data_IF_606933899628
#
_entry.id   IF_606933899628
#
_cell.length_a   1.000
_cell.length_b   1.000
_cell.length_c   1.000
_cell.angle_alpha   90.00
_cell.angle_beta   90.00
_cell.angle_gamma   90.00
#
_symmetry.space_group_name_H-M   'P 1'
#
loop_
_entity.id
_entity.type
_entity.pdbx_description
1 polymer ?
#
# COMPACT_ATOMS: atom_id res chain seq x y z
N UNK A 1 -5.36 -15.94 -1.09
CA UNK A 1 -5.59 -14.37 -1.74
C UNK A 1 -4.03 -14.49 -0.13
N UNK A 2 -3.76 -13.38 -0.40
CA UNK A 2 -2.75 -12.85 0.53
C UNK A 2 -3.29 -12.21 2.16
N UNK A 3 -4.54 -12.22 2.30
CA UNK A 3 -4.80 -12.55 3.40
C UNK A 3 -4.98 -13.74 4.43
N UNK A 4 -5.02 -13.34 5.76
CA UNK A 4 -5.41 -14.43 6.73
C UNK A 4 -7.04 -14.69 6.77
N UNK A 5 -7.56 -15.81 7.00
CA UNK A 5 -8.75 -16.08 7.18
C UNK A 5 -9.65 -14.85 8.12
N UNK A 6 -8.85 -14.48 9.18
CA UNK A 6 -9.54 -13.11 10.07
C UNK A 6 -10.01 -12.20 8.83
N UNK A 7 -9.18 -11.44 8.30
CA UNK A 7 -8.96 -10.42 7.14
C UNK A 7 -10.13 -10.79 6.02
N UNK A 8 -10.05 -11.92 5.78
CA UNK A 8 -10.90 -11.94 4.47
C UNK A 8 -12.29 -12.45 5.14
N UNK A 9 -12.72 -12.59 6.30
CA UNK A 9 -14.05 -12.80 7.09
C UNK A 9 -14.23 -11.47 7.60
N UNK A 10 -13.54 -10.08 7.49
CA UNK A 10 -14.45 -8.49 8.05
C UNK A 10 -15.49 -8.64 7.15
N UNK A 11 -16.39 -8.81 7.43
CA UNK A 11 -17.24 -8.10 6.49
C UNK A 11 -17.03 -6.42 6.10
N UNK A 12 -17.65 -6.02 4.94
CA UNK A 12 -17.71 -4.76 3.86
C UNK A 12 -18.79 -3.26 4.75
N UNK A 13 -19.05 -2.39 5.26
CA UNK A 13 -19.79 -1.75 5.63
C UNK A 13 -21.20 -2.06 4.67
N UNK A 14 -22.24 -1.62 4.90
CA UNK A 14 -23.89 -1.75 4.14
C UNK A 14 -23.40 -0.20 3.57
N UNK A 15 -23.39 -0.36 2.20
CA UNK A 15 -23.50 0.85 1.14
C UNK A 15 -21.92 1.36 1.26
N UNK A 16 -21.07 0.57 1.91
CA UNK A 16 -19.74 0.81 1.40
C UNK A 16 -18.98 1.02 0.01
N UNK A 17 -18.49 2.33 -0.48
CA UNK A 17 -18.24 2.46 -1.85
C UNK A 17 -16.47 2.65 -1.67
N UNK A 18 -16.06 1.62 -2.53
CA UNK A 18 -14.30 1.93 -2.42
C UNK A 18 -14.31 3.45 -3.26
N UNK A 19 -13.08 4.14 -2.47
CA UNK A 19 -12.92 5.26 -3.78
C UNK A 19 -11.70 4.81 -4.30
N UNK A 20 -11.90 6.19 -5.65
CA UNK A 20 -11.24 5.93 -6.62
C UNK A 20 -9.87 6.27 -6.36
N UNK A 21 -9.04 5.58 -6.58
CA UNK A 21 -7.49 5.83 -6.20
C UNK A 21 -6.75 5.84 -7.38
N UNK A 22 -5.80 7.18 -7.31
CA UNK A 22 -4.47 7.45 -8.39
C UNK A 22 -3.86 5.87 -8.28
N UNK A 23 -3.54 5.06 -8.95
CA UNK A 23 -2.71 3.55 -8.81
C UNK A 23 -1.38 3.79 -8.67
N UNK A 24 -0.69 3.46 -7.57
CA UNK A 24 0.59 3.60 -7.70
C UNK A 24 1.17 2.01 -8.90
N UNK A 25 2.37 2.13 -9.43
CA UNK A 25 2.70 1.72 -10.60
C UNK A 25 3.71 1.14 -10.23
N UNK A 26 4.78 1.35 -9.06
CA UNK A 26 6.26 0.66 -8.40
C UNK A 26 6.79 2.05 -8.87
N UNK A 27 6.36 3.05 -9.06
CA UNK A 27 7.53 4.48 -9.07
C UNK A 27 6.87 5.45 -8.88
N UNK A 28 7.61 6.65 -8.06
CA UNK A 28 7.27 7.88 -7.49
C UNK A 28 7.21 7.16 -6.10
N UNK A 29 6.99 8.38 -5.23
CA UNK A 29 6.94 8.28 -4.05
C UNK A 29 5.99 7.41 -2.73
N UNK A 30 6.60 5.97 -2.44
CA UNK A 30 5.57 5.30 -1.70
C UNK A 30 5.18 6.13 -0.16
N UNK A 31 5.60 6.77 0.27
CA UNK A 31 5.22 7.21 1.45
C UNK A 31 4.22 8.16 1.10
N UNK A 32 3.86 8.98 0.61
CA UNK A 32 3.06 10.22 -0.25
C UNK A 32 1.54 8.89 -0.83
N UNK A 33 2.12 7.97 -1.54
CA UNK A 33 0.99 7.32 -1.83
C UNK A 33 0.17 6.39 -0.39
N UNK A 34 1.16 5.90 0.64
CA UNK A 34 0.28 5.69 1.62
C UNK A 34 -0.58 6.84 2.37
N UNK A 35 0.02 7.70 2.15
CA UNK A 35 -0.61 8.50 2.78
C UNK A 35 -2.11 9.73 2.14
N UNK A 36 -1.98 9.72 0.82
CA UNK A 36 -2.81 9.61 -0.29
C UNK A 36 -4.07 8.64 0.20
N UNK A 37 -3.43 7.46 0.17
CA UNK A 37 -4.67 6.21 0.39
C UNK A 37 -5.15 6.29 1.71
N UNK A 38 -4.77 6.57 2.64
CA UNK A 38 -5.09 6.72 4.40
C UNK A 38 -6.12 7.54 4.36
N UNK A 39 -5.38 8.88 3.75
CA UNK A 39 -7.01 10.12 3.66
C UNK A 39 -8.27 9.97 3.12
N UNK A 40 -8.43 9.00 2.24
CA UNK A 40 -9.45 8.62 1.36
C UNK A 40 -9.86 7.50 1.93
N UNK A 41 -9.20 6.24 2.52
CA UNK A 41 -9.48 5.50 3.52
C UNK A 41 -10.28 5.98 4.50
N UNK A 42 -9.72 6.79 5.54
CA UNK A 42 -10.72 7.38 6.53
C UNK A 42 -11.56 8.30 6.24
N UNK A 43 -11.80 8.67 4.53
CA UNK A 43 -13.09 8.96 4.68
C UNK A 43 -14.61 8.12 4.35
N UNK A 44 -14.47 7.25 3.96
CA UNK A 44 -14.92 5.88 3.43
C UNK A 44 -14.68 4.81 4.22
N UNK A 45 -13.96 4.60 5.73
CA UNK A 45 -13.84 3.88 6.62
C UNK A 45 -12.98 3.85 7.58
N UNK A 46 -13.37 3.85 8.93
CA UNK A 46 -12.11 4.24 10.18
C UNK A 46 -12.37 2.56 10.71
N UNK A 47 -12.57 1.65 9.38
CA UNK A 47 -11.72 0.31 10.29
C UNK A 47 -10.31 0.01 9.49
N UNK A 48 -9.38 -0.48 10.18
CA UNK A 48 -8.31 -0.45 9.35
C UNK A 48 -8.10 -1.91 8.79
N UNK A 49 -8.81 -2.61 9.02
CA UNK A 49 -9.02 -4.36 8.06
C UNK A 49 -9.75 -4.15 7.08
N UNK A 50 -10.61 -3.19 6.34
CA UNK A 50 -11.00 -2.59 5.45
C UNK A 50 -10.08 -2.09 4.75
N UNK A 51 -9.36 -0.62 5.49
CA UNK A 51 -8.30 -0.35 4.83
C UNK A 51 -7.08 -1.43 4.24
N UNK A 52 -6.44 -2.46 4.92
CA UNK A 52 -5.92 -3.45 4.49
C UNK A 52 -6.68 -4.09 3.14
N UNK A 53 -7.71 -4.68 3.05
CA UNK A 53 -8.73 -5.51 1.90
C UNK A 53 -8.58 -4.18 0.53
N UNK A 54 -8.53 -2.87 0.88
CA UNK A 54 -8.74 -1.99 -0.03
C UNK A 54 -7.46 -1.53 -0.68
N UNK A 55 -6.39 -2.03 -0.07
CA UNK A 55 -5.01 -1.39 -0.70
C UNK A 55 -4.72 -2.13 -1.85
N UNK A 56 -4.93 -3.43 -2.24
CA UNK A 56 -4.67 -3.60 -3.41
C UNK A 56 -5.25 -2.85 -4.73
N UNK A 57 -6.26 -2.31 -4.71
CA UNK A 57 -7.05 -1.47 -5.67
C UNK A 57 -6.39 -0.35 -6.08
N UNK A 58 -5.47 0.06 -5.01
CA UNK A 58 -4.99 1.55 -5.18
C UNK A 58 -3.31 1.11 -5.60
N UNK A 59 -2.85 -0.06 -5.92
CA UNK A 59 -1.63 -0.18 -7.21
C UNK A 59 -2.32 -0.92 -8.74
N UNK A 60 -1.08 -0.95 -9.56
CA UNK A 60 -1.00 -1.25 -10.51
C UNK A 60 0.36 -1.64 -11.04
N UNK A 61 0.20 -2.68 -12.00
CA UNK A 61 1.61 -2.90 -12.92
C UNK A 61 2.20 -3.33 -11.97
N UNK A 62 3.74 -3.54 -11.95
CA UNK A 62 5.01 -3.96 -11.06
C UNK A 62 4.21 -3.97 -9.67
N UNK A 63 3.80 -3.01 -9.30
CA UNK A 63 3.19 -3.20 -7.58
C UNK A 63 1.86 -3.86 -7.24
N UNK A 64 0.80 -3.82 -8.08
CA UNK A 64 -0.08 -5.27 -8.32
C UNK A 64 0.65 -6.46 -8.08
N UNK A 65 1.21 -6.83 -9.14
CA UNK A 65 2.49 -7.80 -9.16
C UNK A 65 3.07 -8.36 -8.02
N UNK A 66 3.62 -7.56 -7.30
CA UNK A 66 4.40 -7.83 -6.45
C UNK A 66 3.15 -8.55 -5.14
N UNK A 67 2.67 -7.47 -4.89
CA UNK A 67 1.61 -7.50 -3.55
C UNK A 67 0.52 -9.00 -3.86
N UNK A 68 0.07 -9.51 -5.18
CA UNK A 68 -0.29 -10.54 -5.18
C UNK A 68 0.77 -11.95 -5.50
N UNK A 69 1.46 -11.77 -5.12
CA UNK A 69 3.13 -12.82 -5.31
C UNK A 69 3.19 -12.57 -3.66
N UNK A 70 2.81 -11.97 -2.88
CA UNK A 70 2.91 -12.07 -1.05
C UNK A 70 2.77 -13.25 -0.66
N UNK A 71 3.38 -14.13 -0.01
CA UNK A 71 3.14 -15.66 0.38
C UNK A 71 1.41 -15.81 0.94
N UNK A 72 0.69 -16.88 1.01
CA UNK A 72 -0.62 -16.56 1.19
C UNK A 72 -0.66 -16.77 2.39
N UNK A 73 -1.68 -15.91 3.27
CA UNK A 73 -1.55 -15.25 4.30
C UNK A 73 -0.81 -14.86 5.45
N UNK A 74 -0.07 -13.97 4.65
CA UNK A 74 1.43 -13.13 4.94
C UNK A 74 0.76 -12.09 5.99
N UNK A 75 -0.79 -11.00 5.33
CA UNK A 75 -1.18 -10.21 5.48
C UNK A 75 -2.14 -9.96 6.75
N UNK A 76 -1.98 -9.87 7.80
CA UNK A 76 -2.76 -9.62 8.91
C UNK A 76 -3.31 -8.72 9.25
N UNK A 77 -2.75 -7.49 8.93
CA UNK A 77 -3.44 -6.00 9.11
C UNK A 77 -2.71 -5.02 8.20
N UNK A 78 -3.38 -3.93 8.01
CA UNK A 78 -3.06 -2.49 7.54
C UNK A 78 -1.32 -2.37 7.92
N UNK A 79 -0.89 -2.17 8.41
CA UNK A 79 0.35 -2.19 9.14
C UNK A 79 1.02 -3.14 8.98
N UNK A 80 1.24 -4.49 9.01
CA UNK A 80 1.69 -5.32 8.19
C UNK A 80 2.11 -5.22 6.63
N UNK A 81 0.72 -4.83 5.74
CA UNK A 81 0.56 -4.26 4.35
C UNK A 81 1.61 -3.20 4.30
N UNK A 82 1.47 -2.04 4.97
CA UNK A 82 2.26 -0.80 4.59
C UNK A 82 3.85 -0.86 4.63
N UNK A 83 4.26 -1.68 5.74
CA UNK A 83 5.61 -2.11 6.34
C UNK A 83 6.39 -2.68 5.16
N UNK A 84 5.45 -3.91 4.63
CA UNK A 84 6.03 -4.45 3.59
C UNK A 84 5.53 -3.97 2.17
N UNK A 85 4.91 -2.81 1.87
CA UNK A 85 4.69 -1.63 0.91
C UNK A 85 6.18 -0.88 1.35
N UNK A 86 6.45 -0.15 2.07
CA UNK A 86 7.21 0.35 1.97
C UNK A 86 8.73 -0.14 2.13
N UNK A 87 9.30 -1.42 2.43
CA UNK A 87 10.19 -2.29 2.43
C UNK A 87 10.48 -2.65 1.16
N UNK A 88 9.59 -2.78 0.32
CA UNK A 88 9.81 -2.99 -1.18
C UNK A 88 9.70 -1.95 -2.14
N UNK A 89 9.44 -0.51 -1.90
CA UNK A 89 9.24 0.29 -2.55
C UNK A 89 9.85 1.61 -2.05
N UNK A 90 10.20 1.79 -1.00
CA UNK A 90 11.03 2.92 -0.33
C UNK A 90 12.21 2.76 -0.72
N UNK A 91 12.75 1.86 -0.84
CA UNK A 91 14.15 2.11 -1.18
C UNK A 91 14.97 3.15 -2.51
N UNK A 92 13.71 3.02 -3.59
CA UNK A 92 13.66 3.94 -4.47
C UNK A 92 14.32 5.46 -4.25
N UNK A 93 13.93 6.04 -2.48
CA UNK A 93 13.96 7.07 -2.67
C UNK A 93 15.07 7.31 -2.75
N UNK A 94 15.75 6.75 -1.45
CA UNK A 94 17.17 6.71 -0.45
C UNK A 94 17.83 6.45 -1.89
N UNK A 95 17.81 5.67 -2.86
CA UNK A 95 19.04 5.66 -3.73
C UNK A 95 19.21 7.03 -4.65
N UNK A 96 18.26 7.60 -5.28
CA UNK A 96 17.87 8.93 -5.58
C UNK A 96 18.13 10.33 -4.53
N UNK A 97 18.25 10.00 -3.19
CA UNK A 97 18.91 11.00 -2.25
C UNK A 97 20.28 10.74 -2.16
N UNK A 98 20.41 9.68 -2.22
CA UNK A 98 22.09 9.21 -1.52
C UNK A 98 22.95 9.45 -3.23
N UNK A 99 22.85 9.19 -4.15
CA UNK A 99 23.38 9.64 -5.40
C UNK A 99 23.29 10.94 -5.67
N UNK A 100 22.15 11.86 -5.44
CA UNK A 100 22.01 13.75 -5.44
C UNK A 100 22.57 14.06 -4.74
N UNK A 101 23.28 13.38 -2.84
CA UNK A 101 23.92 13.61 -2.19
C UNK A 101 25.59 13.46 -2.37
N UNK A 102 25.67 12.39 -3.12
CA UNK A 102 27.07 12.60 -3.94
C UNK A 102 27.50 12.98 -4.99
N UNK A 103 26.55 14.06 -5.29
CA UNK A 103 26.75 14.99 -6.37
C UNK A 103 27.09 15.70 -6.14
N UNK A 104 26.59 16.23 -4.85
CA UNK A 104 26.66 17.98 -4.15
C UNK A 104 28.27 18.04 -3.31
N UNK A 105 28.75 16.82 -3.44
CA UNK A 105 30.12 17.31 -3.02
C UNK A 105 31.61 17.70 -3.36
N UNK A 106 30.56 18.08 -5.38
CA UNK A 106 31.97 18.47 -6.20
C UNK A 106 31.97 20.19 -6.38
#
# INVERSE_FOLDING_TARGET
MSFTDRLDGVPLPNGFILPQFTPFNGTGDPIKHLQGFLAKMTIASNDPDISAKAFSNSLADRALDWYMALPLKSIDSYQQTADAFIAKFGSAIQKYQDERALMDIQ
#
